data_IF_731268868239
#
_entry.id   IF_731268868239
#
_cell.length_a   1.000
_cell.length_b   1.000
_cell.length_c   1.000
_cell.angle_alpha   90.00
_cell.angle_beta   90.00
_cell.angle_gamma   90.00
#
_symmetry.space_group_name_H-M   'P 1'
#
loop_
_entity.id
_entity.type
_entity.pdbx_description
1 polymer ?
#
# COMPACT_ATOMS: atom_id res chain seq x y z
N UNK A 1 3.66 9.41 54.08
CA UNK A 1 3.70 9.72 53.34
C UNK A 1 2.29 9.80 52.58
N UNK A 2 1.21 8.58 52.96
CA UNK A 2 0.64 7.86 51.96
C UNK A 2 -1.12 8.22 52.22
N UNK A 3 -1.64 8.63 53.56
CA UNK A 3 -3.01 8.82 53.68
C UNK A 3 -3.38 9.75 53.10
N UNK A 4 -3.03 10.44 51.96
CA UNK A 4 -3.53 11.76 51.09
C UNK A 4 -3.80 10.87 49.98
N UNK A 5 -3.15 10.07 49.70
CA UNK A 5 -3.09 9.39 48.22
C UNK A 5 -4.51 8.15 48.22
N UNK A 6 -4.26 7.94 49.38
CA UNK A 6 -5.47 6.88 49.32
C UNK A 6 -6.57 7.53 49.26
N UNK A 7 -6.94 8.88 50.23
CA UNK A 7 -8.58 9.17 50.16
C UNK A 7 -8.65 9.69 49.03
N UNK A 8 -7.30 10.33 48.20
CA UNK A 8 -8.08 10.73 46.77
C UNK A 8 -8.12 9.43 45.96
N UNK A 9 -7.50 8.84 46.08
CA UNK A 9 -8.29 7.48 44.93
C UNK A 9 -9.16 6.80 45.56
N UNK A 10 -10.28 7.03 46.82
CA UNK A 10 -10.57 6.10 46.95
C UNK A 10 -12.39 7.07 46.66
N UNK A 11 -12.11 8.77 46.69
CA UNK A 11 -13.42 9.58 46.16
C UNK A 11 -13.10 9.12 44.63
N UNK A 12 -12.02 9.22 44.03
CA UNK A 12 -12.24 8.99 42.36
C UNK A 12 -13.18 7.68 42.37
N UNK A 13 -12.61 6.65 42.64
CA UNK A 13 -13.58 5.14 42.72
C UNK A 13 -15.16 5.46 42.90
N UNK A 14 -15.35 5.94 44.68
CA UNK A 14 -16.88 6.34 44.76
C UNK A 14 -17.97 7.18 43.66
N UNK A 15 -16.86 8.26 42.99
CA UNK A 15 -17.25 9.26 42.02
C UNK A 15 -17.92 8.12 40.50
N UNK A 16 -16.56 7.53 40.19
CA UNK A 16 -17.13 6.57 38.89
C UNK A 16 -18.09 5.45 39.23
N UNK A 17 -18.12 5.22 40.39
CA UNK A 17 -18.98 3.72 40.32
C UNK A 17 -20.20 4.78 40.57
N UNK A 18 -20.90 5.85 41.12
CA UNK A 18 -22.06 6.45 41.32
C UNK A 18 -22.52 6.70 39.46
N UNK A 19 -21.35 7.37 39.06
CA UNK A 19 -21.61 7.62 37.59
C UNK A 19 -22.31 6.12 36.55
N UNK A 20 -21.70 5.14 37.30
CA UNK A 20 -21.80 4.12 36.34
C UNK A 20 -23.31 3.04 36.79
N UNK A 21 -23.41 3.67 38.45
CA UNK A 21 -24.84 2.44 38.48
C UNK A 21 -26.15 4.13 37.86
N UNK A 22 -25.90 5.16 38.43
CA UNK A 22 -26.73 5.89 37.26
C UNK A 22 -26.75 5.75 35.84
N UNK A 23 -25.70 4.84 35.45
CA UNK A 23 -26.39 5.07 33.81
C UNK A 23 -25.51 6.13 33.32
N UNK A 24 -24.65 7.07 34.01
CA UNK A 24 -24.32 8.25 33.23
C UNK A 24 -22.98 8.59 32.40
N UNK A 25 -22.72 7.24 31.93
CA UNK A 25 -21.34 6.94 31.29
C UNK A 25 -21.47 8.36 29.93
N UNK A 26 -22.47 7.87 28.84
CA UNK A 26 -22.53 8.84 28.15
C UNK A 26 -22.81 9.85 27.76
N UNK A 27 -22.62 10.68 28.77
CA UNK A 27 -22.46 12.04 29.21
C UNK A 27 -20.98 12.40 29.19
N UNK A 28 -20.22 11.67 29.83
CA UNK A 28 -19.24 12.23 30.59
C UNK A 28 -18.14 12.12 29.29
N UNK A 29 -17.16 13.05 29.36
CA UNK A 29 -15.67 13.61 28.69
C UNK A 29 -15.07 12.19 28.19
N UNK A 30 -15.04 11.43 27.56
CA UNK A 30 -14.07 10.43 27.02
C UNK A 30 -12.88 10.23 27.59
N UNK A 31 -12.22 11.63 27.12
CA UNK A 31 -10.70 11.98 28.10
C UNK A 31 -10.86 11.88 29.40
N UNK A 32 -11.73 12.02 30.43
CA UNK A 32 -12.16 11.70 31.44
C UNK A 32 -12.11 10.55 31.85
N UNK A 33 -12.92 9.64 30.96
CA UNK A 33 -12.84 7.90 31.05
C UNK A 33 -11.66 7.53 31.11
N UNK A 34 -10.74 7.88 30.72
CA UNK A 34 -9.35 7.16 29.81
C UNK A 34 -8.56 7.40 31.24
N UNK A 35 -8.16 8.60 31.70
CA UNK A 35 -7.87 8.88 33.28
C UNK A 35 -8.09 8.32 34.24
N UNK A 36 -9.35 8.26 34.11
CA UNK A 36 -9.81 7.30 35.65
C UNK A 36 -9.74 5.77 34.64
N UNK A 37 -9.35 4.92 34.13
CA UNK A 37 -9.03 3.84 33.71
C UNK A 37 -7.58 3.50 34.34
N UNK A 38 -6.49 4.71 33.94
CA UNK A 38 -5.32 4.70 34.23
C UNK A 38 -4.89 5.25 35.60
N UNK A 39 -6.02 5.90 36.15
CA UNK A 39 -5.98 5.65 37.26
C UNK A 39 -6.38 4.90 38.18
N UNK A 40 -7.80 3.78 37.98
CA UNK A 40 -7.77 2.97 38.39
C UNK A 40 -7.02 1.41 38.26
N UNK A 41 -6.80 1.40 36.96
CA UNK A 41 -5.78 0.07 36.63
C UNK A 41 -3.75 0.32 38.04
N UNK A 42 -3.85 0.96 38.70
CA UNK A 42 -2.47 1.05 39.79
C UNK A 42 -2.94 0.52 41.12
N UNK A 43 -4.53 0.41 41.35
CA UNK A 43 -5.18 0.45 42.41
C UNK A 43 -5.67 -1.39 42.76
N UNK A 44 -6.25 -1.78 41.62
CA UNK A 44 -6.87 -3.20 41.25
C UNK A 44 -8.23 -3.13 41.29
N UNK A 45 -8.79 -1.52 40.87
CA UNK A 45 -10.35 -2.30 41.07
C UNK A 45 -10.73 -2.46 39.06
N UNK A 46 -10.36 -3.66 39.23
CA UNK A 46 -10.02 -4.19 37.41
C UNK A 46 -11.73 -4.47 37.57
N UNK A 47 -12.41 -4.39 37.67
CA UNK A 47 -14.28 -4.43 37.77
C UNK A 47 -14.55 -3.08 37.37
N UNK A 48 -14.52 -1.98 37.96
CA UNK A 48 -14.78 -0.59 37.14
C UNK A 48 -14.14 -0.80 36.12
N UNK A 49 -12.93 -0.30 36.19
CA UNK A 49 -11.53 -0.09 34.85
C UNK A 49 -12.77 -1.27 33.86
N UNK A 50 -12.99 -2.64 34.10
CA UNK A 50 -13.50 -3.07 32.47
C UNK A 50 -14.71 -2.49 32.52
N UNK A 51 -16.00 -1.79 33.06
CA UNK A 51 -16.51 -0.75 32.95
C UNK A 51 -16.52 -0.18 31.85
N UNK A 52 -15.63 0.44 32.13
CA UNK A 52 -15.18 1.86 31.74
C UNK A 52 -14.94 2.02 30.44
N UNK A 53 -13.73 0.84 30.43
CA UNK A 53 -13.00 0.35 29.43
C UNK A 53 -13.75 -0.32 27.46
N UNK A 54 -15.28 -0.78 28.49
CA UNK A 54 -16.22 -1.28 27.58
C UNK A 54 -17.12 -0.38 27.03
N UNK A 55 -17.28 0.43 27.71
CA UNK A 55 -17.89 1.87 27.37
C UNK A 55 -16.80 2.92 26.36
N UNK A 56 -15.77 2.81 26.54
CA UNK A 56 -14.88 3.62 25.86
C UNK A 56 -14.61 2.57 24.80
N UNK A 57 -14.65 1.20 24.26
CA UNK A 57 -14.78 0.20 23.18
C UNK A 57 -15.87 0.68 22.19
N UNK A 58 -16.91 0.45 22.95
CA UNK A 58 -18.14 0.79 22.22
C UNK A 58 -18.36 2.12 21.74
N UNK A 59 -17.78 3.23 22.49
CA UNK A 59 -17.60 4.53 22.08
C UNK A 59 -16.58 5.05 20.65
N UNK A 60 -15.44 4.05 20.93
CA UNK A 60 -14.62 4.49 19.73
C UNK A 60 -15.18 3.13 18.43
N UNK A 61 -15.90 2.34 18.50
CA UNK A 61 -16.02 1.38 17.45
C UNK A 61 -17.13 2.20 16.24
N UNK A 62 -18.09 2.98 17.01
CA UNK A 62 -19.08 4.15 17.07
C UNK A 62 -18.06 5.37 16.02
N UNK A 63 -17.13 5.46 16.40
CA UNK A 63 -16.66 6.82 16.19
C UNK A 63 -15.96 6.70 14.63
N UNK A 64 -15.12 5.38 15.03
CA UNK A 64 -14.08 4.84 13.83
C UNK A 64 -14.69 3.81 12.89
N UNK A 65 -16.11 3.85 13.01
CA UNK A 65 -16.88 3.04 11.98
C UNK A 65 -17.33 4.80 10.98
N UNK A 66 -17.79 5.42 11.80
CA UNK A 66 -18.40 6.53 11.28
C UNK A 66 -16.94 7.42 10.42
N UNK A 67 -15.63 7.49 10.77
CA UNK A 67 -14.51 7.79 10.00
C UNK A 67 -14.37 6.89 9.09
N UNK A 68 -14.26 5.74 8.95
CA UNK A 68 -13.93 4.50 7.71
C UNK A 68 -14.84 4.38 6.78
N UNK A 69 -16.21 4.71 6.73
CA UNK A 69 -17.24 5.07 5.65
C UNK A 69 -17.87 3.53 5.52
N UNK A 70 -18.92 3.62 4.80
CA UNK A 70 -19.51 2.02 4.39
C UNK A 70 -19.12 1.57 3.41
N UNK A 71 -18.67 2.04 2.26
CA UNK A 71 -17.49 1.16 1.14
C UNK A 71 -16.95 0.15 1.87
N UNK A 72 -15.94 0.45 2.54
CA UNK A 72 -14.93 -0.34 3.04
C UNK A 72 -14.88 -1.19 4.22
N UNK A 73 -16.65 -1.73 4.24
CA UNK A 73 -16.68 -2.98 5.35
C UNK A 73 -16.49 -4.26 4.72
N UNK A 74 -16.45 -4.30 3.53
CA UNK A 74 -16.44 -5.29 3.06
C UNK A 74 -15.22 -6.47 2.32
N UNK A 75 -14.35 -5.93 3.18
CA UNK A 75 -12.91 -6.27 3.03
C UNK A 75 -12.60 -7.15 4.38
N UNK A 76 -12.02 -8.41 4.32
CA UNK A 76 -11.74 -9.66 5.37
C UNK A 76 -11.08 -9.24 6.20
N UNK A 77 -10.98 -7.84 6.47
CA UNK A 77 -9.48 -7.53 7.69
C UNK A 77 -10.14 -6.34 7.79
N UNK A 78 -11.03 -6.40 9.25
CA UNK A 78 -11.65 -4.73 9.66
C UNK A 78 -10.82 -4.25 10.63
N UNK A 79 -9.70 -3.16 9.91
CA UNK A 79 -8.88 -2.04 10.84
C UNK A 79 -9.71 -1.45 11.99
N UNK A 80 -10.70 -1.41 11.59
CA UNK A 80 -11.90 -0.29 13.11
C UNK A 80 -11.38 -1.41 14.58
N UNK A 81 -12.15 -3.07 14.44
CA UNK A 81 -11.69 -3.65 15.53
C UNK A 81 -10.23 -3.52 16.04
N UNK A 82 -9.45 -3.76 14.94
CA UNK A 82 -7.80 -3.49 15.42
C UNK A 82 -7.32 -2.56 15.94
N UNK A 83 -7.68 -1.28 15.66
CA UNK A 83 -8.12 0.11 15.83
C UNK A 83 -8.36 -0.17 17.73
N UNK A 84 -9.57 -0.17 18.21
CA UNK A 84 -10.19 -0.55 19.34
C UNK A 84 -9.44 -1.32 19.81
N UNK A 85 -9.31 -2.53 20.04
CA UNK A 85 -8.24 -3.07 20.55
C UNK A 85 -6.53 -2.71 20.87
N UNK A 86 -6.03 -1.85 19.89
CA UNK A 86 -4.74 -1.40 19.91
C UNK A 86 -5.08 0.24 21.02
N UNK A 87 -5.79 0.73 20.81
CA UNK A 87 -6.39 1.51 21.65
C UNK A 87 -6.77 0.99 23.40
N UNK A 88 -6.98 -0.11 23.34
CA UNK A 88 -7.63 -1.17 25.23
C UNK A 88 -6.07 -0.56 25.51
N UNK A 89 -5.55 -1.78 25.25
CA UNK A 89 -4.51 -2.18 25.35
C UNK A 89 -3.29 -0.63 25.71
N UNK A 90 -3.34 0.35 25.57
CA UNK A 90 -2.45 1.28 25.56
C UNK A 90 -3.43 2.15 26.45
N UNK A 91 -4.74 2.24 27.10
CA UNK A 91 -4.87 3.04 27.97
C UNK A 91 -4.69 2.58 29.52
N UNK A 92 -5.10 0.52 29.12
CA UNK A 92 -4.31 -0.48 30.27
C UNK A 92 -3.22 -0.22 30.78
N UNK A 93 -2.17 0.18 29.78
CA UNK A 93 -0.70 0.04 29.73
C UNK A 93 -0.56 1.57 30.76
N UNK A 94 -0.18 1.64 31.68
CA UNK A 94 0.32 2.49 32.52
C UNK A 94 1.51 3.59 32.29
N UNK A 95 2.17 2.62 31.27
CA UNK A 95 3.43 3.11 30.61
C UNK A 95 3.37 3.83 29.19
N UNK A 96 2.66 3.12 28.45
CA UNK A 96 2.27 3.70 26.66
C UNK A 96 1.68 4.98 26.99
N UNK A 97 2.76 5.72 25.92
CA UNK A 97 3.00 6.85 25.70
C UNK A 97 1.61 7.58 24.88
N UNK A 98 1.25 6.82 23.98
CA UNK A 98 -0.13 6.44 23.59
C UNK A 98 -1.25 7.02 24.41
N UNK A 99 -1.69 6.10 25.63
CA UNK A 99 -2.38 5.80 26.70
C UNK A 99 -2.90 7.15 27.07
N UNK A 100 -1.33 8.01 27.17
CA UNK A 100 -1.13 9.34 28.06
C UNK A 100 -2.37 10.47 26.86
N UNK A 101 -1.77 9.93 25.58
CA UNK A 101 -2.26 10.67 24.72
C UNK A 101 -3.72 10.76 24.16
N UNK A 102 -4.24 9.73 24.78
CA UNK A 102 -5.60 9.79 24.58
C UNK A 102 -6.60 10.47 25.88
N UNK A 103 -5.60 10.82 27.42
CA UNK A 103 -6.44 11.75 27.80
C UNK A 103 -6.25 13.18 27.48
N UNK A 104 -5.75 13.75 26.75
CA UNK A 104 -5.04 14.48 25.75
C UNK A 104 -6.18 14.75 24.61
N UNK A 105 -6.17 14.10 23.27
CA UNK A 105 -7.41 13.66 22.49
C UNK A 105 -7.67 12.22 22.37
N UNK A 106 -8.61 12.27 22.56
CA UNK A 106 -9.89 10.90 22.38
C UNK A 106 -9.62 10.45 20.86
N UNK A 107 -10.46 11.53 20.33
CA UNK A 107 -10.81 11.14 18.77
C UNK A 107 -9.75 11.43 17.79
N UNK A 108 -8.62 12.24 17.90
CA UNK A 108 -7.95 12.75 17.19
C UNK A 108 -6.66 11.43 17.44
N UNK A 109 -6.98 10.95 18.48
CA UNK A 109 -5.63 9.60 18.63
C UNK A 109 -6.31 8.21 17.78
N UNK A 110 -7.73 8.15 17.55
CA UNK A 110 -8.33 7.19 17.43
C UNK A 110 -8.31 7.52 15.57
N UNK A 111 -8.39 8.68 15.28
CA UNK A 111 -8.35 9.34 14.17
C UNK A 111 -7.16 8.60 13.34
N UNK A 112 -5.46 9.35 13.89
CA UNK A 112 -4.43 8.62 13.43
C UNK A 112 -4.00 7.20 13.26
N UNK A 113 -4.68 6.24 14.43
CA UNK A 113 -4.20 5.59 14.53
C UNK A 113 -5.33 4.67 12.96
N UNK A 114 -6.42 4.61 13.26
CA UNK A 114 -7.10 4.44 11.61
C UNK A 114 -6.03 4.81 10.12
N UNK A 115 -5.98 6.16 10.28
CA UNK A 115 -5.30 6.33 8.99
C UNK A 115 -3.76 5.58 8.97
N UNK A 116 -2.92 5.45 10.38
CA UNK A 116 -1.67 4.41 10.02
C UNK A 116 -2.03 3.28 9.69
N UNK A 117 -3.43 2.25 10.20
CA UNK A 117 -3.22 1.21 9.96
C UNK A 117 -3.96 1.24 8.23
N UNK A 118 -4.41 1.98 7.65
CA UNK A 118 -5.32 1.87 6.24
C UNK A 118 -3.59 2.32 5.31
N UNK A 119 -3.01 2.97 5.97
CA UNK A 119 -1.24 3.21 5.53
C UNK A 119 -1.07 1.73 5.37
N UNK A 120 -0.76 1.26 6.40
CA UNK A 120 -0.14 -0.20 6.69
C UNK A 120 -0.21 -1.31 5.70
N UNK A 121 -2.09 -1.23 5.57
CA UNK A 121 -2.83 -2.13 4.39
C UNK A 121 -2.36 -1.90 3.09
N UNK A 122 -2.27 -0.27 2.96
CA UNK A 122 -2.30 -0.60 1.82
C UNK A 122 -0.50 -0.51 0.94
N UNK A 123 0.56 -0.34 2.01
CA UNK A 123 1.55 -0.53 1.47
C UNK A 123 1.72 -1.80 1.28
N UNK A 124 1.50 -3.26 2.26
CA UNK A 124 1.29 -4.89 2.33
C UNK A 124 0.19 -4.78 1.42
N UNK A 125 -0.25 -4.44 0.84
CA UNK A 125 -1.13 -4.75 -0.42
C UNK A 125 -0.27 -4.63 -1.76
N UNK A 126 -0.11 -3.18 -1.82
CA UNK A 126 1.17 -2.77 -3.09
C UNK A 126 2.30 -3.36 -3.10
N UNK A 127 2.78 -4.24 -1.92
CA UNK A 127 4.20 -5.34 -1.99
C UNK A 127 3.82 -6.89 -2.63
N UNK A 128 2.53 -6.81 -1.61
CA UNK A 128 2.22 -8.14 -1.77
C UNK A 128 1.19 -8.23 -3.40
N UNK A 129 1.36 -7.53 -4.54
CA UNK A 129 0.06 -7.54 -5.61
C UNK A 129 0.64 -8.50 -6.14
N UNK A 130 -0.07 -10.02 -6.13
CA UNK A 130 0.01 -11.11 -6.65
C UNK A 130 0.59 -10.77 -8.34
N UNK A 131 1.16 -11.39 -8.63
CA UNK A 131 1.67 -11.64 -10.03
C UNK A 131 0.06 -11.84 -10.52
N UNK A 132 -0.51 -11.20 -11.69
CA UNK A 132 -1.87 -11.84 -12.14
C UNK A 132 -1.69 -13.06 -12.58
N UNK A 133 -2.22 -14.22 -12.24
CA UNK A 133 -2.54 -15.37 -12.33
C UNK A 133 -3.66 -15.73 -13.34
N UNK A 134 -3.57 -16.45 -15.06
CA UNK A 134 -4.29 -16.96 -15.58
C UNK A 134 -5.25 -17.69 -14.80
N UNK A 135 -5.82 -18.60 -15.68
CA UNK A 135 -7.17 -19.49 -14.88
C UNK A 135 -7.00 -20.97 -14.47
N UNK A 136 -5.28 -20.89 -14.53
CA UNK A 136 -4.53 -22.09 -14.30
C UNK A 136 -3.45 -22.33 -12.97
N UNK A 137 -3.60 -20.88 -12.70
CA UNK A 137 -3.33 -20.26 -11.92
C UNK A 137 -1.59 -20.08 -12.04
N UNK A 138 -1.07 -19.81 -13.28
CA UNK A 138 0.83 -19.78 -13.51
C UNK A 138 0.38 -17.88 -13.69
N UNK A 139 1.67 -17.29 -13.22
CA UNK A 139 1.94 -16.20 -13.19
C UNK A 139 1.94 -15.64 -14.70
N UNK A 140 0.61 -14.71 -14.85
CA UNK A 140 0.60 -14.09 -16.05
C UNK A 140 2.01 -12.48 -16.38
N UNK A 141 3.24 -13.27 -17.29
CA UNK A 141 3.89 -12.56 -17.61
C UNK A 141 3.19 -10.98 -17.99
N UNK A 142 3.71 -9.80 -17.37
CA UNK A 142 3.05 -8.96 -17.56
C UNK A 142 3.32 -8.72 -19.06
N UNK A 143 2.45 -8.09 -19.82
CA UNK A 143 2.41 -8.39 -21.40
C UNK A 143 4.03 -6.89 -21.87
N UNK A 144 4.88 -7.97 -22.36
CA UNK A 144 6.69 -7.07 -22.23
C UNK A 144 6.35 -6.33 -23.50
N UNK A 145 5.47 -4.78 -23.35
CA UNK A 145 5.21 -3.87 -24.45
C UNK A 145 6.72 -3.41 -25.24
N UNK A 146 7.60 -4.42 -25.00
CA UNK A 146 8.85 -4.78 -26.21
C UNK A 146 8.58 -6.07 -26.71
N UNK A 147 8.13 -7.05 -25.93
CA UNK A 147 7.86 -8.38 -26.72
C UNK A 147 6.80 -8.04 -28.19
N UNK A 148 7.63 -8.31 -29.38
CA UNK A 148 6.78 -8.78 -30.55
C UNK A 148 6.04 -10.06 -30.01
N UNK A 149 4.79 -9.83 -31.14
CA UNK A 149 3.98 -11.06 -31.11
C UNK A 149 4.30 -12.36 -32.21
N UNK A 150 3.35 -12.60 -32.61
CA UNK A 150 3.29 -13.70 -33.96
C UNK A 150 3.26 -12.93 -34.81
N UNK A 151 1.92 -12.27 -34.40
CA UNK A 151 1.35 -11.35 -35.79
C UNK A 151 2.51 -9.52 -36.13
N UNK A 152 2.95 -9.48 -35.35
CA UNK A 152 4.14 -8.08 -35.10
C UNK A 152 5.26 -9.05 -36.02
N UNK A 153 5.44 -10.24 -35.82
CA UNK A 153 6.44 -11.11 -36.61
C UNK A 153 5.96 -11.01 -38.43
N UNK A 154 5.01 -11.66 -38.70
CA UNK A 154 4.25 -11.18 -39.82
C UNK A 154 4.26 -9.97 -40.85
N UNK A 155 3.54 -8.57 -39.67
CA UNK A 155 4.18 -7.67 -40.30
C UNK A 155 5.77 -7.17 -40.48
N UNK A 156 6.49 -7.60 -39.79
CA UNK A 156 7.63 -7.39 -39.84
C UNK A 156 8.09 -7.82 -41.18
N UNK A 157 7.34 -9.20 -41.63
CA UNK A 157 8.08 -10.33 -42.56
C UNK A 157 7.36 -9.10 -44.34
N UNK A 158 6.55 -8.94 -43.87
CA UNK A 158 5.67 -8.32 -45.05
C UNK A 158 6.63 -6.71 -45.59
N UNK A 159 6.85 -6.11 -44.37
CA UNK A 159 7.81 -5.07 -44.70
C UNK A 159 9.00 -4.80 -45.42
N UNK A 160 10.18 -6.14 -44.44
CA UNK A 160 10.98 -6.31 -45.19
C UNK A 160 10.87 -7.08 -46.43
N UNK A 161 10.00 -7.48 -46.88
CA UNK A 161 9.74 -8.18 -48.24
C UNK A 161 9.45 -7.03 -49.25
N UNK A 162 9.20 -5.91 -48.92
CA UNK A 162 8.98 -4.54 -49.43
C UNK A 162 10.37 -3.75 -49.70
N UNK A 163 11.38 -3.67 -48.92
CA UNK A 163 12.23 -3.49 -49.08
C UNK A 163 13.60 -4.17 -50.50
N UNK A 164 14.59 -3.44 -50.82
CA UNK A 164 15.40 -3.99 -51.62
C UNK A 164 16.55 -5.18 -50.54
N UNK A 165 16.83 -5.96 -51.80
CA UNK A 165 17.87 -6.69 -51.07
C UNK A 165 18.88 -6.47 -49.74
N UNK A 166 19.70 -5.61 -50.73
CA UNK A 166 20.34 -4.89 -49.39
C UNK A 166 19.95 -4.15 -48.47
N UNK A 167 19.03 -3.54 -48.54
CA UNK A 167 18.31 -2.87 -47.25
C UNK A 167 17.78 -4.18 -46.20
N UNK A 168 16.64 -5.23 -46.71
CA UNK A 168 16.86 -5.90 -45.59
C UNK A 168 17.54 -7.01 -45.25
N UNK A 169 19.08 -7.06 -46.09
CA UNK A 169 20.18 -7.55 -45.29
C UNK A 169 20.90 -7.14 -44.58
N UNK A 170 20.64 -5.80 -44.51
CA UNK A 170 21.35 -4.82 -43.23
C UNK A 170 20.83 -4.83 -42.20
N UNK A 171 19.56 -4.89 -42.09
CA UNK A 171 18.50 -5.27 -41.02
C UNK A 171 18.39 -6.18 -40.65
N UNK A 172 18.53 -7.36 -41.29
CA UNK A 172 18.92 -8.73 -40.43
C UNK A 172 20.19 -8.73 -39.91
N UNK A 173 21.20 -8.28 -40.50
CA UNK A 173 22.46 -8.40 -39.75
C UNK A 173 22.57 -7.45 -38.59
N UNK A 174 21.91 -6.26 -38.48
CA UNK A 174 22.14 -5.43 -37.41
C UNK A 174 20.62 -6.25 -36.57
N UNK A 175 19.89 -7.30 -36.51
CA UNK A 175 19.66 -7.89 -35.64
C UNK A 175 19.80 -9.34 -34.73
N UNK A 176 20.69 -9.91 -36.12
CA UNK A 176 21.89 -10.52 -35.07
C UNK A 176 22.82 -10.28 -34.42
N UNK A 177 22.96 -8.51 -34.19
CA UNK A 177 23.78 -8.03 -33.41
C UNK A 177 25.28 -7.70 -34.08
N UNK A 178 25.55 -7.71 -35.51
CA UNK A 178 26.78 -6.61 -35.87
C UNK A 178 26.42 -5.14 -35.66
N UNK A 179 27.55 -4.69 -35.82
CA UNK A 179 27.59 -3.15 -35.73
C UNK A 179 27.70 -2.35 -37.25
N UNK A 180 27.61 -1.28 -36.85
CA UNK A 180 27.59 -0.25 -38.84
C UNK A 180 28.91 -0.35 -38.82
N UNK A 181 29.66 -0.20 -37.87
CA UNK A 181 30.89 -0.06 -38.46
C UNK A 181 31.98 -0.83 -37.20
N UNK A 182 33.13 -1.80 -37.72
CA UNK A 182 34.46 -2.41 -36.54
C UNK A 182 35.35 -2.14 -37.12
N UNK A 183 36.23 -1.70 -35.91
CA UNK A 183 37.41 -2.09 -36.81
C UNK A 183 38.71 -2.90 -36.69
N UNK A 184 38.55 -3.85 -35.73
CA UNK A 184 38.48 -5.52 -35.35
C UNK A 184 38.06 -6.52 -36.22
N UNK A 185 36.50 -6.46 -36.74
CA UNK A 185 35.87 -7.84 -37.06
C UNK A 185 35.02 -7.30 -38.41
N UNK A 186 33.91 -8.10 -38.32
CA UNK A 186 33.08 -8.64 -39.43
C UNK A 186 31.96 -7.04 -39.57
N UNK A 187 31.63 -6.40 -40.30
CA UNK A 187 30.46 -5.17 -39.55
C UNK A 187 29.47 -4.91 -41.15
N UNK A 188 28.61 -4.74 -40.39
CA UNK A 188 27.75 -4.67 -42.00
C UNK A 188 27.73 -3.65 -42.81
N UNK A 189 28.66 -2.81 -42.55
CA UNK A 189 29.43 -2.03 -44.12
C UNK A 189 30.45 -2.72 -44.36
N UNK A 190 31.35 -3.58 -44.11
CA UNK A 190 32.18 -4.37 -44.47
C UNK A 190 31.08 -5.49 -45.44
N UNK A 191 30.41 -6.12 -44.59
CA UNK A 191 29.21 -7.36 -45.60
C UNK A 191 28.40 -6.75 -46.60
N UNK A 192 28.45 -5.79 -46.64
CA UNK A 192 27.18 -4.81 -47.77
C UNK A 192 28.24 -4.60 -48.59
N UNK A 193 29.58 -3.96 -48.23
CA UNK A 193 30.58 -3.20 -49.12
C UNK A 193 30.05 -1.81 -49.26
N UNK A 194 29.38 -1.05 -48.55
CA UNK A 194 28.85 0.24 -48.37
C UNK A 194 29.28 1.15 -47.27
N UNK A 195 29.76 2.60 -46.91
CA UNK A 195 29.46 3.14 -45.83
C UNK A 195 28.95 3.00 -44.37
N UNK A 196 29.42 2.84 -43.56
CA UNK A 196 29.11 3.16 -42.14
C UNK A 196 27.84 3.55 -41.99
N UNK A 197 27.54 4.72 -42.55
CA UNK A 197 26.73 6.06 -42.43
C UNK A 197 25.33 5.38 -43.64
N UNK A 198 25.63 4.96 -44.45
CA UNK A 198 24.67 4.24 -45.89
C UNK A 198 23.78 2.94 -44.49
N UNK A 199 25.06 2.03 -43.88
CA UNK A 199 24.08 0.83 -43.39
C UNK A 199 23.11 1.28 -42.27
N UNK A 200 23.80 2.67 -41.70
CA UNK A 200 22.69 3.04 -40.19
C UNK A 200 21.72 3.68 -41.09
N UNK A 201 21.67 4.32 -42.27
CA UNK A 201 20.48 5.05 -42.69
C UNK A 201 19.41 3.83 -42.92
N UNK A 202 20.08 2.82 -43.76
CA UNK A 202 18.94 1.95 -44.28
C UNK A 202 18.69 1.15 -43.02
N UNK A 203 18.97 1.09 -42.19
CA UNK A 203 18.64 0.19 -40.51
C UNK A 203 17.58 0.77 -40.25
N UNK A 204 17.60 2.68 -39.51
CA UNK A 204 16.88 3.25 -39.54
C UNK A 204 16.05 3.59 -40.23
N UNK A 205 15.82 3.50 -41.97
CA UNK A 205 14.57 3.86 -42.36
C UNK A 205 13.93 2.50 -42.29
N UNK A 206 14.20 1.02 -42.20
CA UNK A 206 13.17 -0.03 -42.16
C UNK A 206 12.95 -0.01 -40.83
N UNK A 207 13.62 0.29 -39.77
CA UNK A 207 13.00 0.25 -37.99
C UNK A 207 11.77 1.27 -38.41
N UNK A 208 11.74 2.78 -38.80
CA UNK A 208 11.11 3.60 -38.63
C UNK A 208 9.75 3.27 -39.55
N UNK A 209 9.72 2.62 -40.54
CA UNK A 209 8.74 1.80 -41.36
C UNK A 209 7.92 1.09 -40.72
N UNK A 210 9.07 -0.29 -40.31
CA UNK A 210 7.86 -1.39 -39.20
C UNK A 210 7.30 -0.50 -37.92
N UNK A 211 8.07 -0.02 -37.35
CA UNK A 211 7.34 1.17 -36.19
C UNK A 211 5.88 1.83 -36.74
N UNK A 212 5.79 2.36 -37.39
CA UNK A 212 4.90 3.24 -38.06
C UNK A 212 3.75 1.90 -38.58
N UNK A 213 4.10 0.70 -39.50
CA UNK A 213 2.96 -0.10 -39.39
C UNK A 213 2.61 -0.90 -38.54
N UNK A 214 3.43 -0.98 -37.61
CA UNK A 214 2.78 -1.66 -35.92
C UNK A 214 2.05 -0.59 -35.36
N UNK A 215 1.69 0.44 -36.06
CA UNK A 215 0.74 1.31 -34.90
C UNK A 215 1.45 2.20 -33.74
N UNK A 216 3.06 1.72 -33.48
CA UNK A 216 3.43 2.06 -31.89
C UNK A 216 4.25 3.43 -32.55
N UNK A 217 3.71 4.26 -32.75
CA UNK A 217 4.17 5.84 -32.75
C UNK A 217 4.20 6.29 -31.32
N UNK A 218 5.32 6.60 -30.66
CA UNK A 218 5.80 7.69 -30.16
C UNK A 218 5.41 9.24 -30.39
#
# INVERSE_FOLDING_TARGET
>A
MNASIGASQERLREKWKAIVDENGLPGEDPRQIVAACRQLSSNGDARLCGVLVQHLAARADRIVHAMYGYRQRNDSDDPVAQVVEDMIDDILDLQSADGAGFEKSFKGKLRYRLIDKIRRRNVRQNIEQPVPCDAANQPIEPPDGSSLGPEDHAVIATVLGQLPEKHRLAYQLHEAGFTYSSKTGASIASMLKITPKTAEDWVDRATQRIMQELGRQS
#
